data_IF_517309476851
#
_entry.id   IF_517309476851
#
_cell.length_a   1.000
_cell.length_b   1.000
_cell.length_c   1.000
_cell.angle_alpha   90.00
_cell.angle_beta   90.00
_cell.angle_gamma   90.00
#
_symmetry.space_group_name_H-M   'P 1'
#
loop_
_entity.id
_entity.type
_entity.pdbx_description
1 polymer ?
#
# COMPACT_ATOMS: atom_id res chain seq x y z
N UNK A 1 -22.15 -6.63 -12.72
CA UNK A 1 -21.68 -5.37 -11.20
C UNK A 1 -21.44 -6.45 -10.07
N UNK A 2 -21.06 -7.34 -9.87
CA UNK A 2 -21.43 -8.01 -8.40
C UNK A 2 -21.17 -7.15 -7.57
N UNK A 3 -21.68 -7.22 -6.37
CA UNK A 3 -21.82 -6.16 -5.54
C UNK A 3 -20.80 -6.64 -4.14
N UNK A 4 -19.51 -6.49 -4.66
CA UNK A 4 -18.47 -6.81 -3.50
C UNK A 4 -18.41 -5.97 -2.66
N UNK A 5 -19.36 -6.59 -1.00
CA UNK A 5 -18.99 -5.80 0.08
C UNK A 5 -18.06 -5.64 0.48
N UNK A 6 -17.09 -4.06 -0.22
CA UNK A 6 -15.72 -3.59 0.98
C UNK A 6 -16.44 -3.38 2.16
N UNK A 7 -15.39 -3.45 2.68
CA UNK A 7 -15.63 -3.40 4.26
C UNK A 7 -15.53 -1.54 4.35
N UNK A 8 -16.20 -1.01 5.56
CA UNK A 8 -16.73 0.27 5.87
C UNK A 8 -14.97 0.75 5.96
N UNK A 9 -13.51 0.51 6.24
CA UNK A 9 -12.65 0.99 6.15
C UNK A 9 -11.72 0.75 4.99
N UNK A 10 -11.89 0.17 4.05
CA UNK A 10 -11.84 0.18 2.65
C UNK A 10 -12.74 1.04 1.93
N UNK A 11 -13.97 1.20 2.01
CA UNK A 11 -14.64 2.52 1.48
C UNK A 11 -14.17 4.00 2.16
N UNK A 12 -13.80 3.99 3.07
CA UNK A 12 -13.64 5.22 4.03
C UNK A 12 -12.21 5.61 3.01
N UNK A 13 -11.22 4.86 2.77
CA UNK A 13 -9.66 5.11 2.25
C UNK A 13 -9.65 5.41 0.97
N UNK A 14 -10.95 4.58 0.19
CA UNK A 14 -11.33 5.08 -1.26
C UNK A 14 -11.65 6.16 -1.10
N UNK A 15 -12.61 6.72 -0.32
CA UNK A 15 -12.80 8.53 -0.43
C UNK A 15 -12.05 9.00 -0.61
N UNK A 16 -10.97 8.96 0.75
CA UNK A 16 -10.09 9.98 0.83
C UNK A 16 -8.55 9.69 0.15
N UNK A 17 -9.18 9.03 -0.93
CA UNK A 17 -8.14 8.91 -2.22
C UNK A 17 -6.48 7.95 -1.92
N UNK A 18 -6.92 6.96 -1.27
CA UNK A 18 -5.41 6.03 -0.91
C UNK A 18 -5.34 5.42 -1.99
N UNK A 19 -4.46 5.53 -2.16
CA UNK A 19 -3.80 4.12 -3.28
C UNK A 19 -3.80 4.92 -4.78
N UNK A 20 -4.00 6.42 -4.79
CA UNK A 20 -3.76 7.16 -5.95
C UNK A 20 -2.85 8.23 -5.77
N UNK A 21 -2.67 8.85 -6.86
CA UNK A 21 -1.25 9.77 -7.28
C UNK A 21 -0.21 8.84 -7.88
N UNK A 22 0.68 10.02 -7.48
CA UNK A 22 2.01 9.22 -8.06
C UNK A 22 2.93 10.76 -7.59
N UNK A 23 4.41 10.28 -7.28
CA UNK A 23 5.54 11.08 -6.39
C UNK A 23 4.69 11.88 -5.01
N UNK A 24 5.10 13.02 -5.32
CA UNK A 24 4.71 13.69 -4.09
C UNK A 24 3.08 13.34 -3.63
N UNK A 25 2.12 13.27 -4.66
CA UNK A 25 0.84 13.32 -4.66
C UNK A 25 0.24 12.38 -4.22
N UNK A 26 1.23 10.84 -4.31
CA UNK A 26 0.61 9.51 -4.14
C UNK A 26 0.17 9.56 -2.35
N UNK A 27 -0.70 8.49 -1.93
CA UNK A 27 -1.10 8.41 -1.00
C UNK A 27 -1.53 7.17 -0.71
N UNK A 28 -0.39 6.13 0.59
CA UNK A 28 -0.16 5.13 0.69
C UNK A 28 -1.61 4.29 1.22
N UNK A 29 -1.73 2.65 0.84
CA UNK A 29 -2.84 2.49 1.21
C UNK A 29 -3.09 2.41 2.54
N UNK A 30 -1.75 1.91 3.31
CA UNK A 30 -1.84 1.72 4.88
C UNK A 30 -0.77 2.80 5.07
N UNK A 31 -1.03 3.18 6.72
CA UNK A 31 0.25 3.87 6.81
C UNK A 31 0.37 3.39 8.14
N UNK A 32 1.49 3.56 8.88
CA UNK A 32 2.07 3.19 10.57
C UNK A 32 1.13 3.42 11.18
N UNK A 33 -0.07 3.72 11.04
CA UNK A 33 -1.30 4.22 11.98
C UNK A 33 -2.36 3.71 11.67
N UNK A 34 -2.41 3.34 10.95
CA UNK A 34 -3.58 1.80 10.44
C UNK A 34 -3.14 0.35 10.54
N UNK A 35 -2.27 -0.34 10.97
CA UNK A 35 -1.99 -1.47 11.13
C UNK A 35 -0.48 -1.57 12.23
N UNK A 36 -0.92 -1.81 13.68
CA UNK A 36 0.28 -2.47 14.85
C UNK A 36 1.25 -2.90 14.22
N UNK A 37 2.84 -2.96 13.87
CA UNK A 37 3.52 -3.30 13.91
C UNK A 37 4.23 -4.47 14.78
N UNK A 38 4.12 -5.86 14.61
CA UNK A 38 4.88 -6.53 15.40
C UNK A 38 6.21 -6.15 15.45
N UNK A 39 6.74 -5.76 14.71
CA UNK A 39 8.64 -4.90 14.73
C UNK A 39 8.11 -3.28 15.02
N UNK A 40 9.35 -2.45 14.00
CA UNK A 40 9.34 -1.42 14.29
C UNK A 40 8.46 -1.11 13.09
N UNK A 41 7.52 0.36 13.14
CA UNK A 41 7.67 0.98 11.89
C UNK A 41 8.74 2.28 11.89
N UNK A 42 8.62 3.05 10.63
CA UNK A 42 9.25 4.02 9.77
C UNK A 42 8.29 5.14 9.26
N UNK A 43 8.73 6.48 9.60
CA UNK A 43 8.48 7.33 8.59
C UNK A 43 9.87 8.47 7.78
N UNK A 44 9.79 7.67 6.92
CA UNK A 44 11.11 8.96 6.21
C UNK A 44 10.29 9.67 4.84
N UNK A 45 11.38 10.67 4.66
CA UNK A 45 11.31 11.84 3.75
C UNK A 45 11.94 10.84 2.68
N UNK A 46 11.18 10.42 1.86
CA UNK A 46 11.81 10.21 0.21
C UNK A 46 12.60 11.35 -0.47
N UNK A 47 13.98 11.72 -0.98
CA UNK A 47 14.30 12.84 -1.50
C UNK A 47 13.36 12.90 -3.22
N UNK A 48 13.50 11.52 -3.44
CA UNK A 48 12.49 11.00 -5.12
C UNK A 48 11.55 11.82 -5.00
N UNK A 49 10.58 11.53 -4.62
CA UNK A 49 9.66 11.61 -4.24
C UNK A 49 8.71 12.62 -3.77
N UNK A 50 9.74 13.54 -2.88
CA UNK A 50 9.28 14.55 -1.70
C UNK A 50 8.37 14.72 -0.80
N UNK A 51 7.93 13.26 -0.31
CA UNK A 51 6.82 12.86 0.91
C UNK A 51 7.36 12.14 2.06
N UNK A 52 6.97 11.56 3.10
CA UNK A 52 7.16 11.00 4.04
C UNK A 52 6.20 9.43 3.33
N UNK A 53 7.06 8.33 3.29
CA UNK A 53 7.16 7.39 3.33
C UNK A 53 6.45 6.96 4.40
N UNK A 54 5.86 5.93 4.41
CA UNK A 54 5.15 4.83 5.78
C UNK A 54 5.80 3.50 5.37
N UNK A 55 6.50 3.05 6.24
CA UNK A 55 7.11 1.72 5.68
C UNK A 55 6.72 0.71 7.38
N UNK A 56 6.35 -0.40 6.89
CA UNK A 56 5.77 -1.33 8.51
C UNK A 56 7.09 -2.37 8.82
N UNK A 57 7.92 -2.18 8.48
CA UNK A 57 8.87 -3.48 8.72
C UNK A 57 10.63 -3.02 8.41
N UNK A 58 11.65 -3.13 9.36
CA UNK A 58 12.91 -3.08 9.06
C UNK A 58 13.24 -3.00 7.93
N UNK A 59 12.62 -4.41 6.62
CA UNK A 59 12.96 -5.31 5.66
C UNK A 59 12.38 -3.93 4.62
N UNK A 60 10.87 -3.10 4.98
CA UNK A 60 10.71 -2.44 3.85
C UNK A 60 11.65 -1.41 3.60
N UNK A 61 11.92 -0.79 5.14
CA UNK A 61 12.62 0.60 5.37
C UNK A 61 14.22 0.00 4.30
N UNK A 62 14.76 -0.82 4.44
CA UNK A 62 16.23 -1.64 3.54
C UNK A 62 15.57 -1.24 2.45
N UNK A 63 14.94 -2.13 1.60
CA UNK A 63 14.77 -2.17 0.49
C UNK A 63 14.04 -0.64 -0.15
N UNK A 64 13.49 0.12 0.97
CA UNK A 64 13.14 1.22 0.11
C UNK A 64 15.11 2.00 0.28
N UNK A 65 15.66 2.26 1.00
CA UNK A 65 16.97 2.94 0.94
C UNK A 65 17.61 2.15 -0.55
N UNK A 66 17.74 1.26 -0.85
CA UNK A 66 17.83 0.63 -2.25
C UNK A 66 17.23 0.96 -3.50
N UNK A 67 15.87 0.96 -3.37
CA UNK A 67 15.61 2.00 -4.61
C UNK A 67 15.48 3.58 -4.56
N UNK A 68 15.47 4.04 -3.70
CA UNK A 68 15.61 5.71 -3.54
C UNK A 68 17.72 5.97 -3.89
N UNK A 69 18.37 4.74 -3.47
CA UNK A 69 19.20 5.73 -3.92
C UNK A 69 19.96 4.84 -5.60
N UNK A 70 18.88 4.27 -6.49
CA UNK A 70 18.78 3.95 -7.58
C UNK A 70 18.69 5.08 -8.69
N UNK A 71 19.81 5.38 -9.20
CA UNK A 71 19.26 6.65 -10.26
C UNK A 71 18.12 6.09 -11.39
N UNK A 72 17.77 4.83 -11.54
CA UNK A 72 16.57 4.66 -12.71
C UNK A 72 15.25 4.74 -12.19
N UNK A 73 15.38 4.50 -10.92
CA UNK A 73 13.87 4.58 -10.36
C UNK A 73 13.51 5.71 -10.30
N UNK A 74 12.03 5.89 -10.72
CA UNK A 74 11.39 7.72 -10.62
C UNK A 74 10.18 7.85 -9.98
N UNK A 75 9.34 6.84 -8.97
CA UNK A 75 8.60 6.73 -8.21
C UNK A 75 8.82 5.51 -7.23
N UNK A 76 8.20 5.95 -6.48
CA UNK A 76 8.26 4.89 -4.93
C UNK A 76 6.90 4.76 -4.15
N UNK A 77 6.16 4.26 -4.55
CA UNK A 77 4.39 3.71 -3.96
C UNK A 77 4.14 2.56 -3.04
N UNK A 78 4.70 2.83 -1.33
CA UNK A 78 4.77 1.77 -0.49
C UNK A 78 2.92 1.71 -0.48
N UNK A 79 2.86 0.24 0.05
CA UNK A 79 1.63 -0.43 0.40
C UNK A 79 0.95 0.18 -0.91
N UNK A 80 0.71 -0.06 -1.96
CA UNK A 80 0.05 0.14 -3.31
C UNK A 80 -1.48 -0.99 -3.27
N UNK A 81 -2.46 -0.11 -3.43
CA UNK A 81 -3.42 -1.62 -3.09
C UNK A 81 -3.92 -2.24 -4.69
N UNK A 82 -4.17 -3.16 -4.22
CA UNK A 82 -4.34 -4.35 -5.02
C UNK A 82 -6.13 -4.04 -5.71
N UNK A 83 -7.08 -3.82 -6.68
CA UNK A 83 -8.20 -3.84 -6.97
C UNK A 83 -8.72 -5.03 -6.37
N UNK A 84 -10.09 -4.85 -5.92
CA UNK A 84 -10.51 -6.29 -4.98
C UNK A 84 -11.03 -6.42 -6.19
N UNK A 85 -11.85 -6.52 -7.11
CA UNK A 85 -12.25 -7.07 -8.41
C UNK A 85 -10.94 -8.09 -8.87
N UNK A 86 -9.93 -7.95 -9.58
CA UNK A 86 -9.29 -8.16 -9.67
C UNK A 86 -8.48 -9.50 -8.80
N UNK A 87 -8.03 -9.24 -7.53
CA UNK A 87 -8.06 -10.46 -6.78
C UNK A 87 -8.66 -11.25 -6.15
N UNK A 88 -10.18 -11.27 -6.17
CA UNK A 88 -11.04 -12.09 -5.96
C UNK A 88 -11.38 -13.22 -7.65
N UNK A 89 -11.28 -12.78 -8.71
CA UNK A 89 -11.30 -13.25 -9.57
C UNK A 89 -9.98 -13.80 -10.15
N UNK A 90 -8.56 -13.85 -9.68
CA UNK A 90 -7.65 -14.76 -9.61
C UNK A 90 -7.36 -15.37 -8.43
N UNK A 91 -8.65 -15.37 -7.10
CA UNK A 91 -8.70 -16.34 -5.90
C UNK A 91 -9.59 -17.70 -6.29
N UNK A 92 -10.24 -17.40 -7.05
CA UNK A 92 -11.12 -17.70 -7.74
C UNK A 92 -10.69 -19.12 -8.69
N UNK A 93 -10.25 -18.39 -9.65
CA UNK A 93 -8.93 -19.28 -10.93
C UNK A 93 -7.90 -20.21 -10.49
N UNK A 94 -7.11 -19.51 -9.44
CA UNK A 94 -6.34 -20.43 -8.43
C UNK A 94 -6.90 -21.37 -7.31
N UNK A 95 -8.24 -21.65 -7.29
CA UNK A 95 -8.85 -22.13 -6.06
C UNK A 95 -8.33 -22.11 -4.59
N UNK A 96 -7.94 -20.79 -4.79
CA UNK A 96 -7.18 -19.98 -2.96
C UNK A 96 -8.67 -19.33 -2.36
N UNK A 97 -8.53 -19.96 -0.85
CA UNK A 97 -9.64 -18.79 -0.41
C UNK A 97 -8.98 -17.26 -0.55
N UNK A 98 -9.49 -16.53 -0.72
CA UNK A 98 -9.22 -14.87 -0.55
C UNK A 98 -9.45 -14.60 0.42
N UNK A 99 -8.22 -13.64 0.81
CA UNK A 99 -8.05 -12.95 2.20
C UNK A 99 -9.32 -12.10 2.60
N UNK A 100 -9.91 -12.28 3.86
CA UNK A 100 -10.67 -11.57 4.35
C UNK A 100 -10.81 -10.97 5.58
N UNK A 101 -10.94 -9.68 6.42
CA UNK A 101 -10.30 -8.98 7.05
C UNK A 101 -11.45 -9.81 8.36
N UNK A 102 -10.79 -10.35 9.56
CA UNK A 102 -11.50 -10.80 10.59
C UNK A 102 -11.92 -9.62 10.96
#
# INVERSE_FOLDING_TARGET
MTDYKLDNRARKWIKEGRGKGSGKDYRPWLTVRDLPSQGRSHRVMGHLTQRTHHFLSDMELATFFLLEWNSTVSDIREQFPLRVEDTLRLAGEANIRHPEIG
#
